data_IF_101787529391
#
_entry.id   IF_101787529391
#
_cell.length_a   1.000
_cell.length_b   1.000
_cell.length_c   1.000
_cell.angle_alpha   90.00
_cell.angle_beta   90.00
_cell.angle_gamma   90.00
#
_symmetry.space_group_name_H-M   'P 1'
#
loop_
_entity.id
_entity.type
_entity.pdbx_description
1 polymer ?
#
# COMPACT_ATOMS: atom_id res chain seq x y z
N UNK A 1 -0.18 -10.44 -16.64
CA UNK A 1 -0.71 -11.71 -18.00
C UNK A 1 -0.42 -11.41 -19.04
N UNK A 2 -1.82 -10.35 -19.99
CA UNK A 2 -1.81 -10.03 -21.17
C UNK A 2 -0.38 -9.76 -22.16
N UNK A 3 0.23 -8.35 -20.84
CA UNK A 3 1.10 -8.04 -21.26
C UNK A 3 2.74 -8.86 -21.66
N UNK A 4 2.44 -9.96 -20.59
CA UNK A 4 3.55 -10.87 -20.62
C UNK A 4 3.61 -11.81 -22.34
N UNK A 5 2.60 -12.54 -21.99
CA UNK A 5 1.79 -13.28 -23.51
C UNK A 5 2.08 -12.35 -24.12
N UNK A 6 2.07 -11.42 -24.63
CA UNK A 6 2.21 -10.48 -25.53
C UNK A 6 3.71 -10.46 -26.66
N UNK A 7 4.50 -10.14 -24.67
CA UNK A 7 6.06 -9.83 -25.35
C UNK A 7 6.45 -11.13 -25.31
N UNK A 8 6.21 -12.54 -24.61
CA UNK A 8 6.46 -13.77 -25.06
C UNK A 8 6.45 -14.34 -26.75
N UNK A 9 5.18 -13.67 -27.08
CA UNK A 9 4.84 -14.06 -28.71
C UNK A 9 5.51 -13.23 -29.51
N UNK A 10 5.49 -12.10 -29.30
CA UNK A 10 6.48 -11.01 -29.86
C UNK A 10 8.03 -11.35 -30.05
N UNK A 11 8.70 -12.28 -28.90
CA UNK A 11 9.66 -12.94 -28.87
C UNK A 11 9.61 -13.97 -29.64
N UNK A 12 9.09 -15.03 -29.61
CA UNK A 12 8.60 -16.32 -30.40
C UNK A 12 8.31 -15.58 -31.91
N UNK A 13 8.22 -14.41 -32.42
CA UNK A 13 7.79 -14.22 -33.73
C UNK A 13 9.03 -13.44 -34.15
N UNK A 14 10.32 -13.37 -33.61
CA UNK A 14 11.36 -12.32 -34.04
C UNK A 14 11.49 -11.27 -33.33
N UNK A 15 10.45 -10.58 -32.94
CA UNK A 15 10.23 -8.68 -33.11
C UNK A 15 11.22 -8.61 -31.65
N UNK A 16 11.59 -7.57 -31.62
CA UNK A 16 12.23 -6.70 -30.48
C UNK A 16 11.45 -6.43 -29.68
N UNK A 17 11.50 -7.32 -28.30
CA UNK A 17 10.64 -7.38 -26.78
C UNK A 17 11.72 -5.78 -26.65
N UNK A 18 10.93 -4.94 -26.40
CA UNK A 18 10.97 -3.60 -25.10
C UNK A 18 10.83 -3.61 -24.22
N UNK A 19 11.37 -3.43 -23.26
CA UNK A 19 11.56 -3.33 -21.83
C UNK A 19 11.57 -1.70 -21.36
N UNK A 20 11.00 -0.87 -22.44
CA UNK A 20 10.74 0.86 -22.02
C UNK A 20 9.31 0.68 -20.89
N UNK A 21 9.29 1.71 -20.80
CA UNK A 21 7.82 2.28 -18.95
C UNK A 21 6.98 2.83 -20.36
N UNK A 22 7.60 3.55 -21.35
CA UNK A 22 6.87 4.20 -22.39
C UNK A 22 7.47 4.89 -23.14
N UNK A 23 6.92 5.81 -24.23
CA UNK A 23 7.55 6.67 -25.47
C UNK A 23 8.87 7.98 -24.40
N UNK A 24 8.57 8.19 -23.56
CA UNK A 24 8.97 9.20 -22.91
C UNK A 24 10.44 8.88 -22.24
N UNK A 25 10.51 7.56 -21.67
CA UNK A 25 11.63 6.48 -21.11
C UNK A 25 11.96 5.35 -21.97
N UNK A 26 13.35 5.34 -22.27
CA UNK A 26 13.65 4.19 -23.00
C UNK A 26 14.24 3.05 -22.04
N UNK A 27 13.76 2.98 -20.92
CA UNK A 27 14.40 2.39 -19.51
C UNK A 27 12.84 1.60 -19.32
N UNK A 28 13.29 0.49 -18.09
CA UNK A 28 12.88 -0.51 -17.43
C UNK A 28 12.48 0.46 -16.36
N UNK A 29 11.87 -0.30 -15.59
CA UNK A 29 11.28 0.33 -13.73
C UNK A 29 12.73 0.21 -13.31
N UNK A 30 13.08 -1.00 -13.13
CA UNK A 30 14.79 -1.04 -12.49
C UNK A 30 15.90 -0.33 -12.57
N UNK A 31 16.05 -0.13 -14.51
CA UNK A 31 17.05 1.20 -14.81
C UNK A 31 16.65 2.22 -14.34
N UNK A 32 15.47 2.84 -14.60
CA UNK A 32 15.08 4.15 -13.70
C UNK A 32 15.05 4.12 -12.13
N UNK A 33 15.13 3.44 -11.34
CA UNK A 33 15.45 3.27 -10.55
C UNK A 33 17.11 3.10 -9.79
N UNK A 34 17.78 2.75 -10.99
CA UNK A 34 19.23 3.20 -10.46
C UNK A 34 19.94 4.26 -11.28
N UNK A 35 18.73 4.93 -12.18
CA UNK A 35 19.29 5.98 -13.06
C UNK A 35 19.44 7.11 -11.16
N UNK A 36 17.84 7.07 -10.78
CA UNK A 36 17.67 7.69 -9.58
C UNK A 36 18.59 7.70 -8.65
N UNK A 37 18.92 6.52 -8.52
CA UNK A 37 19.61 6.58 -7.17
C UNK A 37 21.20 7.20 -7.41
N UNK A 38 22.05 6.71 -8.84
CA UNK A 38 23.52 6.96 -9.25
C UNK A 38 23.45 8.39 -9.23
N UNK A 39 22.34 9.21 -9.81
CA UNK A 39 21.89 10.05 -10.19
C UNK A 39 22.36 11.64 -8.88
N UNK A 40 21.16 11.00 -7.98
CA UNK A 40 20.99 11.19 -6.80
C UNK A 40 19.77 12.65 -7.24
N UNK A 41 19.00 11.94 -8.17
CA UNK A 41 17.68 12.54 -8.68
C UNK A 41 16.67 12.83 -7.69
N UNK A 42 15.62 14.12 -7.40
CA UNK A 42 14.67 14.08 -6.68
C UNK A 42 13.36 14.39 -7.81
N UNK A 43 13.41 14.94 -8.57
CA UNK A 43 12.50 15.96 -9.59
C UNK A 43 12.23 15.47 -10.44
N UNK A 44 10.86 15.25 -10.79
CA UNK A 44 10.82 14.30 -12.43
C UNK A 44 10.92 15.19 -13.22
N UNK A 45 11.27 16.70 -13.44
CA UNK A 45 11.95 17.76 -14.15
C UNK A 45 13.31 17.49 -14.20
N UNK A 46 13.92 17.04 -13.19
CA UNK A 46 15.53 16.47 -13.03
C UNK A 46 15.80 14.97 -14.13
N UNK A 47 14.64 14.51 -13.76
CA UNK A 47 14.80 13.02 -14.14
C UNK A 47 14.09 12.96 -15.42
N UNK A 48 13.60 13.87 -16.20
CA UNK A 48 12.62 13.88 -17.70
C UNK A 48 14.26 14.89 -18.03
N UNK A 49 14.73 15.72 -17.58
CA UNK A 49 15.83 16.52 -18.52
C UNK A 49 17.17 15.60 -18.62
N UNK A 50 17.37 14.70 -17.79
CA UNK A 50 18.54 13.59 -18.15
C UNK A 50 18.27 12.50 -18.75
N UNK A 51 17.46 12.13 -18.43
CA UNK A 51 16.91 10.55 -19.05
C UNK A 51 15.35 10.71 -19.56
N UNK A 52 14.98 11.59 -20.10
CA UNK A 52 13.94 11.15 -21.06
C UNK A 52 13.31 12.73 -21.64
N UNK A 53 12.27 12.55 -22.52
CA UNK A 53 11.82 13.83 -22.83
C UNK A 53 10.04 13.31 -23.08
N UNK A 54 10.12 14.96 -23.59
CA UNK A 54 8.51 15.04 -23.82
C UNK A 54 8.28 15.41 -22.20
N UNK A 55 6.26 15.74 -21.54
CA UNK A 55 6.32 16.03 -20.46
C UNK A 55 5.68 14.96 -19.38
N UNK A 56 6.11 13.22 -19.91
CA UNK A 56 5.47 12.50 -19.24
C UNK A 56 3.94 12.61 -19.16
N UNK A 57 3.70 10.82 -18.94
CA UNK A 57 2.40 10.35 -18.81
C UNK A 57 1.61 10.24 -17.89
N UNK A 58 0.81 9.56 -17.87
CA UNK A 58 -0.06 8.86 -16.49
C UNK A 58 0.65 7.43 -15.96
N UNK A 59 1.37 6.83 -17.26
CA UNK A 59 2.66 5.72 -16.94
C UNK A 59 3.45 6.33 -16.14
N UNK A 60 4.19 6.83 -16.35
CA UNK A 60 5.96 7.16 -16.09
C UNK A 60 6.10 8.41 -14.98
N UNK A 61 4.62 8.96 -15.02
CA UNK A 61 4.60 9.75 -13.53
C UNK A 61 4.58 8.83 -12.15
N UNK A 62 3.00 8.13 -12.16
CA UNK A 62 3.13 7.24 -11.01
C UNK A 62 4.71 6.12 -11.00
N UNK A 63 5.45 5.71 -11.82
CA UNK A 63 6.24 5.24 -11.74
C UNK A 63 7.83 6.11 -10.96
N UNK A 64 7.83 7.25 -11.80
CA UNK A 64 8.82 8.06 -11.19
C UNK A 64 8.56 8.37 -9.35
N UNK A 65 6.90 8.38 -9.16
CA UNK A 65 6.46 9.08 -7.80
C UNK A 65 7.14 7.62 -7.04
N UNK A 66 6.63 6.41 -7.55
CA UNK A 66 7.10 5.53 -6.64
C UNK A 66 8.10 5.21 -6.51
N UNK A 67 9.16 5.37 -7.42
CA UNK A 67 10.50 5.07 -7.26
C UNK A 67 11.07 6.22 -6.34
N UNK A 68 11.02 7.51 -6.52
CA UNK A 68 11.22 8.79 -5.51
C UNK A 68 10.86 8.31 -3.89
N UNK A 69 9.55 7.74 -4.07
CA UNK A 69 9.00 7.21 -2.48
C UNK A 69 9.93 5.79 -1.99
N UNK A 70 10.54 5.32 -2.55
CA UNK A 70 11.15 4.07 -2.31
C UNK A 70 12.61 4.79 -2.26
N UNK A 71 13.21 5.56 -2.69
CA UNK A 71 14.46 5.85 -2.72
C UNK A 71 14.35 7.18 -2.04
N UNK A 72 13.50 7.83 -1.38
CA UNK A 72 13.88 9.41 -0.90
C UNK A 72 12.88 9.29 0.64
N UNK A 73 11.69 8.40 0.10
CA UNK A 73 10.93 8.74 1.64
C UNK A 73 10.10 9.79 2.00
N UNK A 74 10.13 11.10 1.27
CA UNK A 74 9.90 12.29 1.28
C UNK A 74 8.02 12.50 1.33
N UNK A 75 6.92 12.98 1.47
CA UNK A 75 5.98 13.40 1.49
C UNK A 75 5.33 13.11 0.51
N UNK A 76 4.19 12.62 0.18
CA UNK A 76 3.92 12.43 -1.21
C UNK A 76 3.01 13.14 -1.70
N UNK A 77 2.47 14.28 -0.65
CA UNK A 77 1.98 15.15 -1.79
C UNK A 77 2.82 16.95 -1.81
N UNK A 78 3.75 16.84 -1.36
CA UNK A 78 5.06 17.73 -1.41
C UNK A 78 4.02 18.33 -2.77
N UNK A 79 4.70 19.26 -3.05
CA UNK A 79 4.23 20.20 -4.51
C UNK A 79 5.07 20.05 -5.23
N UNK A 80 6.05 19.46 -5.75
CA UNK A 80 7.16 18.87 -6.81
C UNK A 80 6.55 17.40 -6.97
N UNK A 81 6.29 16.55 -5.69
CA UNK A 81 5.92 15.22 -6.22
C UNK A 81 4.00 14.90 -6.62
N UNK A 82 3.27 15.91 -5.42
CA UNK A 82 1.59 15.88 -5.56
C UNK A 82 1.33 15.56 -7.24
N UNK A 83 1.54 16.20 -8.22
CA UNK A 83 1.54 16.11 -9.66
C UNK A 83 1.58 14.83 -10.24
N UNK A 84 2.95 13.94 -9.43
CA UNK A 84 3.19 12.50 -10.25
C UNK A 84 2.13 11.23 -9.54
N UNK A 85 1.19 11.44 -8.56
CA UNK A 85 0.95 10.52 -7.96
C UNK A 85 -0.63 9.93 -8.73
N UNK A 86 -0.93 9.04 -8.54
CA UNK A 86 -1.82 8.27 -8.98
C UNK A 86 -3.01 8.87 -7.92
N UNK A 87 -4.27 8.75 -8.50
CA UNK A 87 -6.02 9.36 -7.62
C UNK A 87 -5.89 8.88 -6.22
N UNK A 88 -5.23 8.01 -5.62
CA UNK A 88 -5.24 6.65 -4.80
C UNK A 88 -4.60 7.44 -3.67
N UNK A 89 -3.17 7.86 -4.05
CA UNK A 89 -2.12 8.62 -3.42
C UNK A 89 -2.30 10.32 -3.41
N UNK A 90 -2.99 10.54 -4.39
CA UNK A 90 -3.49 12.31 -4.56
C UNK A 90 -4.23 12.95 -3.40
N UNK A 91 -5.03 11.50 -3.14
CA UNK A 91 -6.26 11.99 -2.23
C UNK A 91 -6.29 10.76 -0.58
N UNK A 92 -4.66 10.16 -0.52
CA UNK A 92 -4.21 9.78 0.69
C UNK A 92 -5.61 8.56 1.02
N UNK A 93 -6.65 7.97 -0.09
CA UNK A 93 -7.94 7.47 0.65
C UNK A 93 -7.93 6.45 -1.47
N UNK A 94 -8.70 5.43 -1.18
CA UNK A 94 -8.75 4.37 -1.97
C UNK A 94 -10.23 5.29 -2.94
N UNK A 95 -10.11 6.06 -3.96
CA UNK A 95 -11.18 6.35 -4.48
C UNK A 95 -12.71 5.10 -4.41
N UNK A 96 -13.92 5.58 -4.20
CA UNK A 96 -15.13 4.28 -4.73
C UNK A 96 -15.66 4.87 -5.68
N UNK A 97 -16.61 3.63 -6.14
CA UNK A 97 -17.33 3.86 -7.19
C UNK A 97 -18.35 4.88 -7.60
N UNK A 98 -18.21 5.66 -6.84
CA UNK A 98 -19.21 7.04 -6.37
C UNK A 98 -18.59 8.46 -6.18
N UNK A 99 -17.20 8.16 -5.98
CA UNK A 99 -16.30 9.49 -5.71
C UNK A 99 -16.14 9.88 -4.73
N UNK A 100 -16.48 8.74 -3.43
CA UNK A 100 -16.10 8.38 -2.20
C UNK A 100 -14.46 8.02 -1.92
N UNK A 101 -14.16 8.05 -0.66
CA UNK A 101 -13.16 7.68 -0.32
C UNK A 101 -13.20 6.88 1.04
N UNK A 102 -12.70 5.42 0.83
CA UNK A 102 -11.78 4.75 2.41
C UNK A 102 -11.20 5.52 3.58
N UNK A 103 -11.52 5.47 4.64
CA UNK A 103 -10.76 6.04 5.32
C UNK A 103 -10.58 4.36 6.19
N UNK A 104 -9.04 4.55 6.75
CA UNK A 104 -8.49 2.84 6.83
C UNK A 104 -7.55 3.11 7.93
N UNK A 105 -7.71 3.49 9.39
CA UNK A 105 -6.90 3.71 10.67
C UNK A 105 -6.33 2.30 10.77
N UNK A 106 -4.48 2.67 11.25
CA UNK A 106 -3.80 1.28 11.65
C UNK A 106 -4.32 0.42 12.30
N UNK A 107 -3.87 -0.66 12.45
CA UNK A 107 -4.34 -1.66 13.85
C UNK A 107 -3.12 -2.56 13.85
N UNK A 108 -1.58 -2.12 14.19
CA UNK A 108 -0.62 -2.78 14.20
C UNK A 108 -0.87 -3.94 14.76
N UNK A 109 -0.35 -5.26 14.16
CA UNK A 109 -1.15 -6.46 14.91
C UNK A 109 -2.81 -7.42 15.02
N UNK A 110 -3.27 -6.29 14.40
CA UNK A 110 -4.79 -6.70 14.47
C UNK A 110 -5.17 -5.56 16.39
N UNK A 111 -4.44 -5.15 17.01
CA UNK A 111 -4.89 -4.89 18.41
C UNK A 111 -5.56 -3.26 17.83
N UNK A 112 -6.27 -3.49 19.28
CA UNK A 112 -7.10 -1.89 19.36
C UNK A 112 -8.16 -1.92 20.53
N UNK A 113 -7.49 -0.87 21.33
CA UNK A 113 -8.08 -0.48 22.71
C UNK A 113 -9.12 -0.11 22.77
N UNK A 114 -10.42 -0.76 23.97
CA UNK A 114 -12.14 -0.51 23.96
C UNK A 114 -11.94 0.53 23.76
N UNK A 115 -11.31 1.64 23.95
CA UNK A 115 -11.53 3.67 23.92
C UNK A 115 -11.19 4.20 22.15
N UNK A 116 -9.97 2.92 21.82
CA UNK A 116 -10.01 3.66 20.16
C UNK A 116 -10.85 2.23 19.41
N UNK A 117 -11.56 1.62 19.46
CA UNK A 117 -12.45 0.74 18.55
C UNK A 117 -13.99 1.95 19.36
N UNK A 118 -14.13 2.30 20.52
CA UNK A 118 -15.30 3.40 20.46
C UNK A 118 -14.90 4.72 19.56
N UNK A 119 -13.97 5.04 19.90
CA UNK A 119 -13.28 6.49 19.03
C UNK A 119 -13.41 5.93 17.24
N UNK A 120 -13.57 4.80 17.11
CA UNK A 120 -13.66 4.46 14.92
C UNK A 120 -15.01 4.35 15.38
N UNK A 121 -15.85 3.34 16.20
CA UNK A 121 -17.52 4.15 16.05
C UNK A 121 -18.04 5.19 15.97
N UNK A 122 -17.23 5.88 17.20
CA UNK A 122 -18.12 7.30 17.01
C UNK A 122 -17.70 7.74 15.59
N UNK A 123 -16.80 8.25 15.30
CA UNK A 123 -16.23 8.78 14.01
C UNK A 123 -17.39 8.56 12.74
N UNK A 124 -17.05 7.02 12.67
CA UNK A 124 -18.16 6.08 11.78
C UNK A 124 -19.72 6.59 11.53
N UNK A 125 -20.17 6.62 13.01
CA UNK A 125 -21.31 6.96 13.02
C UNK A 125 -21.72 8.42 12.92
N UNK A 126 -20.75 9.14 12.93
CA UNK A 126 -20.86 11.16 12.98
C UNK A 126 -20.95 11.45 11.58
N UNK A 127 -19.82 10.47 10.95
CA UNK A 127 -20.01 11.04 9.44
C UNK A 127 -20.46 9.65 8.31
N UNK A 128 -21.73 8.96 8.86
CA UNK A 128 -22.46 7.97 8.30
C UNK A 128 -21.94 6.81 7.47
N UNK A 129 -20.61 6.57 8.00
CA UNK A 129 -19.71 5.65 7.11
C UNK A 129 -20.52 4.24 6.81
N UNK A 130 -20.15 3.83 6.24
CA UNK A 130 -20.39 2.18 5.88
C UNK A 130 -18.81 1.53 6.62
N UNK A 131 -18.94 0.49 7.66
CA UNK A 131 -17.86 -0.31 8.36
C UNK A 131 -17.78 -1.64 8.31
N UNK A 132 -16.51 -2.01 8.64
CA UNK A 132 -16.12 -3.30 7.87
C UNK A 132 -14.83 -3.84 8.55
N UNK A 133 -15.79 -5.19 9.29
CA UNK A 133 -13.62 -5.66 9.85
C UNK A 133 -13.10 -6.68 8.41
N UNK A 134 -12.00 -6.46 8.04
CA UNK A 134 -11.59 -6.91 7.24
C UNK A 134 -10.22 -8.18 7.63
N UNK A 135 -10.10 -9.06 6.48
CA UNK A 135 -9.35 -10.20 6.86
C UNK A 135 -7.64 -9.62 7.11
N UNK A 136 -7.72 -8.64 7.23
CA UNK A 136 -6.16 -7.78 7.96
C UNK A 136 -6.52 -7.60 9.18
N UNK A 137 -7.45 -7.93 9.66
CA UNK A 137 -7.64 -7.39 11.27
C UNK A 137 -7.96 -6.13 11.53
N UNK A 138 -8.95 -5.12 10.58
CA UNK A 138 -8.60 -4.11 11.12
C UNK A 138 -10.18 -3.37 10.69
N UNK A 139 -10.84 -2.46 10.85
CA UNK A 139 -11.91 -1.65 10.46
C UNK A 139 -11.33 -0.89 9.64
N UNK A 140 -12.34 -1.35 8.14
CA UNK A 140 -12.23 0.01 6.83
C UNK A 140 -14.02 0.75 6.89
N UNK A 141 -13.39 1.96 7.00
CA UNK A 141 -14.90 2.78 6.91
C UNK A 141 -14.43 3.64 5.51
N UNK A 142 -15.91 3.39 4.76
CA UNK A 142 -16.27 3.72 3.35
C UNK A 142 -17.30 4.67 3.38
N UNK A 143 -17.28 5.63 2.25
CA UNK A 143 -18.12 6.55 1.67
C UNK A 143 -18.00 8.16 2.57
N UNK A 144 -16.68 8.13 3.05
CA UNK A 144 -16.35 9.81 3.22
C UNK A 144 -16.05 10.10 2.18
N UNK A 145 -17.00 11.60 2.04
CA UNK A 145 -16.46 12.91 0.85
C UNK A 145 -15.05 13.63 1.02
N UNK A 146 -14.29 13.71 -0.30
CA UNK A 146 -12.90 14.06 -0.09
C UNK A 146 -13.21 15.38 0.65
N UNK A 147 -13.93 16.49 0.75
CA UNK A 147 -13.51 17.39 1.85
C UNK A 147 -14.27 17.14 3.19
N UNK A 148 -14.60 15.77 4.06
CA UNK A 148 -14.90 15.30 5.10
C UNK A 148 -13.54 14.70 5.28
N UNK A 149 -12.64 14.28 4.99
CA UNK A 149 -11.25 12.74 4.67
C UNK A 149 -10.55 14.18 5.72
N UNK A 150 -9.71 15.20 6.12
CA UNK A 150 -9.14 16.08 7.24
C UNK A 150 -9.98 15.86 8.68
N UNK A 151 -10.72 16.06 8.35
CA UNK A 151 -11.80 16.34 9.73
C UNK A 151 -11.70 15.29 10.33
N UNK A 152 -12.05 13.94 9.46
CA UNK A 152 -11.89 12.37 10.39
C UNK A 152 -10.68 12.01 10.13
N UNK A 153 -9.99 12.37 10.11
CA UNK A 153 -8.15 12.03 10.31
C UNK A 153 -8.13 12.73 11.53
N UNK A 154 -8.12 14.27 11.83
CA UNK A 154 -7.94 14.99 12.92
C UNK A 154 -8.43 14.42 14.39
N UNK A 155 -9.78 13.53 13.85
CA UNK A 155 -10.93 13.19 15.43
C UNK A 155 -9.82 11.67 15.24
N UNK A 156 -9.42 11.32 13.92
CA UNK A 156 -9.01 9.58 14.57
C UNK A 156 -7.58 9.86 14.89
N UNK A 157 -6.76 10.84 14.49
CA UNK A 157 -5.33 11.13 15.21
C UNK A 157 -5.54 11.87 16.36
N UNK A 158 -6.64 12.55 16.73
CA UNK A 158 -6.58 12.53 18.12
C UNK A 158 -7.01 11.36 19.01
N UNK A 159 -7.48 10.03 18.31
CA UNK A 159 -7.64 9.22 18.83
C UNK A 159 -6.73 7.91 19.47
N UNK A 160 -5.41 8.57 19.00
CA UNK A 160 -3.80 7.81 18.63
C UNK A 160 -4.18 7.02 17.34
N UNK A 161 -4.81 6.72 16.33
CA UNK A 161 -4.52 6.51 15.00
C UNK A 161 -3.87 6.73 14.10
N UNK A 162 -2.94 6.01 13.36
CA UNK A 162 -1.88 6.59 12.35
C UNK A 162 -2.80 5.99 10.60
N UNK A 163 -2.40 6.44 9.55
CA UNK A 163 -2.85 6.10 8.69
C UNK A 163 -2.43 4.60 8.01
N UNK A 164 -3.14 3.64 7.69
CA UNK A 164 -3.19 2.44 7.35
C UNK A 164 -2.12 2.04 5.91
N UNK A 165 -2.05 3.48 5.49
CA UNK A 165 -2.00 3.43 4.06
C UNK A 165 -3.09 2.45 3.20
N UNK A 166 -4.23 1.97 3.09
CA UNK A 166 -4.44 0.96 2.59
C UNK A 166 -4.98 1.65 1.17
N UNK A 167 -4.75 3.06 0.82
CA UNK A 167 -4.56 3.43 -0.47
C UNK A 167 -3.26 3.07 -1.54
N UNK A 168 -2.28 2.92 -0.77
CA UNK A 168 -0.92 3.02 -1.28
C UNK A 168 -0.39 1.60 -1.78
N UNK A 169 0.51 1.56 -2.72
CA UNK A 169 1.47 0.64 -3.02
C UNK A 169 2.35 0.80 -2.21
N UNK A 170 1.93 -0.12 -0.81
CA UNK A 170 2.84 0.05 0.62
C UNK A 170 2.35 -1.36 1.37
N UNK A 171 3.00 -1.52 2.85
CA UNK A 171 2.39 -2.00 3.25
C UNK A 171 1.18 -2.01 3.83
N UNK A 172 0.27 -2.87 3.75
CA UNK A 172 -1.04 -2.69 3.87
C UNK A 172 -1.36 -3.08 5.32
N UNK A 173 -0.76 -4.31 5.95
CA UNK A 173 -1.30 -4.92 7.24
C UNK A 173 0.00 -5.76 7.43
N UNK A 174 0.02 -5.81 8.83
CA UNK A 174 1.04 -7.00 9.33
C UNK A 174 -0.16 -8.09 10.30
N UNK A 175 -0.83 -9.21 9.63
CA UNK A 175 -1.81 -10.17 10.35
C UNK A 175 -1.04 -10.89 11.21
N UNK A 176 -1.86 -10.82 12.61
CA UNK A 176 -1.10 -11.81 13.44
C UNK A 176 -2.36 -12.81 14.36
N UNK A 177 -1.54 -13.89 14.75
CA UNK A 177 -2.49 -14.58 15.50
C UNK A 177 -2.23 -14.11 16.89
N UNK A 178 -2.89 -14.78 18.01
CA UNK A 178 -2.69 -13.89 19.40
C UNK A 178 -1.78 -14.81 19.99
N UNK A 179 -0.90 -15.51 19.51
CA UNK A 179 0.70 -16.13 19.52
C UNK A 179 0.88 -16.91 21.47
N UNK A 180 1.65 -16.73 21.44
CA UNK A 180 1.99 -17.50 23.24
C UNK A 180 1.57 -16.40 23.75
N UNK A 181 1.08 -15.14 24.14
CA UNK A 181 0.45 -13.93 24.93
C UNK A 181 -0.77 -14.95 25.36
N UNK A 182 -1.65 -15.62 24.46
CA UNK A 182 -3.00 -15.60 24.59
C UNK A 182 -3.15 -17.59 24.66
N UNK A 183 -2.57 -17.72 23.35
CA UNK A 183 -2.90 -19.18 23.02
C UNK A 183 -2.26 -20.22 23.50
N UNK A 184 -2.78 -21.27 24.07
CA UNK A 184 -2.20 -22.35 24.70
C UNK A 184 -1.57 -22.94 23.95
N UNK A 185 -1.22 -23.08 22.43
CA UNK A 185 -0.50 -23.38 21.48
C UNK A 185 0.99 -22.64 20.57
N UNK A 186 0.60 -21.26 21.23
CA UNK A 186 1.38 -20.23 20.94
C UNK A 186 2.30 -20.89 21.22
N UNK A 187 3.50 -20.79 20.56
CA UNK A 187 5.40 -20.72 20.81
C UNK A 187 5.70 -20.01 20.78
N UNK A 188 5.84 -18.99 19.90
CA UNK A 188 6.24 -17.48 19.62
C UNK A 188 5.38 -16.24 20.13
N UNK A 189 5.49 -15.14 20.43
CA UNK A 189 4.52 -13.97 20.50
C UNK A 189 4.63 -13.09 19.02
N UNK A 190 3.75 -13.70 18.17
CA UNK A 190 3.12 -13.29 17.39
C UNK A 190 2.94 -11.63 17.28
N UNK A 191 2.39 -11.75 18.21
CA UNK A 191 1.58 -10.15 18.60
C UNK A 191 2.09 -9.05 18.55
N UNK A 192 3.50 -9.31 19.45
CA UNK A 192 4.45 -8.38 19.66
C UNK A 192 5.48 -8.06 18.46
N UNK A 193 5.64 -9.24 17.75
CA UNK A 193 6.21 -9.35 16.77
C UNK A 193 6.06 -8.36 15.24
N UNK A 194 4.31 -8.96 15.13
CA UNK A 194 3.67 -8.15 14.09
C UNK A 194 3.55 -6.32 14.25
N UNK A 195 3.57 -6.24 15.45
CA UNK A 195 3.34 -4.96 15.79
C UNK A 195 4.93 -4.49 15.51
N UNK A 196 5.66 -4.99 16.06
CA UNK A 196 7.39 -4.18 15.78
C UNK A 196 7.40 -4.28 13.85
N UNK A 197 7.05 -5.58 13.31
CA UNK A 197 7.00 -5.17 12.12
C UNK A 197 6.45 -4.43 11.04
N UNK A 198 5.53 -4.01 11.96
CA UNK A 198 3.95 -3.25 11.50
C UNK A 198 4.90 -1.54 11.30
N UNK A 199 5.31 -1.52 12.19
CA UNK A 199 6.11 -0.05 12.84
C UNK A 199 7.64 0.41 12.05
N UNK A 200 7.96 -1.24 11.99
CA UNK A 200 9.30 -1.00 10.99
C UNK A 200 9.27 -0.78 9.51
N UNK A 201 8.39 -0.93 9.33
CA UNK A 201 7.64 -1.34 7.81
C UNK A 201 6.28 -0.26 7.38
N UNK A 202 6.17 0.54 8.09
CA UNK A 202 4.88 1.61 7.53
C UNK A 202 6.19 2.47 7.05
N UNK A 203 5.63 3.21 6.03
CA UNK A 203 5.34 4.21 5.27
C UNK A 203 6.37 3.37 3.87
N UNK A 204 7.28 2.45 3.59
CA UNK A 204 7.71 1.59 2.75
C UNK A 204 6.73 1.86 1.23
N UNK A 205 6.95 2.67 0.40
CA UNK A 205 6.60 2.44 -0.56
C UNK A 205 6.88 1.22 -1.57
N UNK A 206 6.22 0.50 -2.36
CA UNK A 206 6.83 -0.45 -3.28
C UNK A 206 6.63 -0.54 -4.57
N UNK A 207 6.98 -1.65 -5.44
CA UNK A 207 6.38 -1.94 -6.75
C UNK A 207 4.94 -1.69 -6.72
N UNK A 208 4.63 -2.90 -5.35
CA UNK A 208 3.37 -2.75 -5.45
C UNK A 208 2.74 -3.09 -4.32
N UNK A 209 1.73 -3.06 -3.74
CA UNK A 209 1.26 -3.38 -1.94
C UNK A 209 1.87 -4.73 -1.71
N UNK A 210 2.18 -4.92 -0.23
CA UNK A 210 3.27 -5.86 0.25
C UNK A 210 1.72 -6.43 1.80
N UNK A 211 2.45 -7.67 2.24
CA UNK A 211 1.08 -8.00 3.60
C UNK A 211 1.69 -8.86 4.14
N UNK A 212 1.59 -9.04 5.33
CA UNK A 212 2.77 -9.76 5.84
C UNK A 212 1.78 -11.24 7.34
N UNK A 213 2.26 -12.00 7.45
CA UNK A 213 1.50 -12.72 8.70
C UNK A 213 2.22 -13.20 9.48
N UNK A 214 2.17 -13.26 10.94
CA UNK A 214 3.12 -13.77 11.84
C UNK A 214 1.97 -14.67 12.27
N UNK A 215 2.61 -15.78 12.78
CA UNK A 215 1.85 -16.90 13.23
C UNK A 215 2.57 -17.59 14.71
N UNK A 216 2.11 -17.26 15.37
CA UNK A 216 3.21 -17.88 16.70
C UNK A 216 3.28 -18.95 17.31
N UNK A 217 2.45 -20.33 15.99
CA UNK A 217 2.77 -21.88 15.79
C UNK A 217 2.60 -22.07 14.34
N UNK A 218 3.19 -23.35 14.46
CA UNK A 218 2.84 -23.94 12.67
C UNK A 218 1.27 -24.23 12.72
N UNK A 219 0.24 -23.86 13.16
CA UNK A 219 -1.29 -23.85 13.41
C UNK A 219 -2.18 -22.68 12.65
N UNK A 220 -0.44 -21.91 11.94
CA UNK A 220 -0.67 -20.54 11.31
C UNK A 220 -1.43 -20.14 11.35
N UNK A 221 -2.23 -19.49 11.90
CA UNK A 221 -4.21 -18.42 12.09
C UNK A 221 -3.82 -17.22 11.13
N UNK A 222 -2.33 -16.92 10.88
CA UNK A 222 -2.28 -15.55 10.32
C UNK A 222 -1.76 -15.61 8.85
N UNK A 223 -2.55 -17.15 8.62
CA UNK A 223 -2.26 -17.13 6.88
C UNK A 223 -1.16 -16.68 6.33
N UNK A 224 0.24 -16.68 7.41
CA UNK A 224 1.61 -16.22 7.16
C UNK A 224 2.07 -16.53 5.40
N UNK A 225 1.84 -18.20 5.08
CA UNK A 225 2.22 -18.55 3.84
C UNK A 225 1.49 -18.09 2.68
N UNK A 226 0.36 -17.42 2.73
CA UNK A 226 -0.10 -16.60 1.90
C UNK A 226 -0.06 -15.01 1.66
N UNK A 227 1.04 -14.95 2.44
CA UNK A 227 1.62 -13.74 2.24
C UNK A 227 3.04 -13.20 1.77
N UNK A 228 3.20 -11.92 1.56
CA UNK A 228 4.49 -11.76 0.59
C UNK A 228 5.11 -12.07 1.55
N UNK A 229 5.61 -11.95 2.39
CA UNK A 229 6.29 -11.85 4.07
C UNK A 229 5.63 -12.73 5.11
N UNK A 230 6.01 -14.25 5.55
CA UNK A 230 4.87 -15.06 6.08
C UNK A 230 5.93 -15.12 6.88
N UNK A 231 5.88 -14.88 8.80
CA UNK A 231 6.58 -15.73 9.57
C UNK A 231 6.39 -16.54 10.36
N UNK A 232 6.46 -17.99 11.26
CA UNK A 232 6.02 -18.87 11.82
C UNK A 232 7.14 -19.34 12.56
N UNK A 233 6.59 -19.16 13.98
CA UNK A 233 7.41 -19.31 15.17
C UNK A 233 7.71 -20.69 15.30
N UNK A 234 8.61 -21.75 15.56
CA UNK A 234 9.33 -22.75 15.92
C UNK A 234 9.56 -22.97 17.32
N UNK A 235 10.47 -23.76 17.98
CA UNK A 235 10.97 -24.67 19.01
C UNK A 235 12.54 -23.69 19.24
N UNK A 236 12.90 -23.47 18.26
CA UNK A 236 14.20 -23.08 17.84
C UNK A 236 14.08 -21.32 17.46
N UNK A 237 13.76 -20.53 16.87
CA UNK A 237 13.36 -19.25 16.89
C UNK A 237 11.78 -19.33 15.59
N UNK A 238 12.32 -18.39 14.39
CA UNK A 238 11.31 -18.15 13.36
C UNK A 238 11.63 -18.33 11.91
N UNK A 239 10.68 -19.28 10.96
CA UNK A 239 11.20 -19.52 9.41
C UNK A 239 10.37 -18.31 8.99
N UNK A 240 10.93 -17.83 8.21
CA UNK A 240 10.78 -16.58 7.06
C UNK A 240 10.67 -17.29 6.11
N UNK A 241 9.37 -17.22 5.56
CA UNK A 241 8.31 -17.71 4.12
C UNK A 241 8.57 -16.22 3.39
N UNK A 242 8.80 -16.35 1.97
CA UNK A 242 8.64 -15.15 1.01
C UNK A 242 7.73 -14.97 -0.14
N UNK A 243 7.53 -14.17 -0.93
CA UNK A 243 6.71 -14.20 -2.13
C UNK A 243 5.61 -15.13 -1.89
N UNK A 244 4.82 -15.16 -1.04
CA UNK A 244 3.21 -16.01 -0.90
C UNK A 244 2.28 -14.42 -1.81
N UNK A 245 1.38 -15.27 -2.25
CA UNK A 245 0.33 -13.95 -2.92
C UNK A 245 -1.17 -14.48 -2.45
N UNK A 246 -2.25 -13.71 -2.17
CA UNK A 246 -3.35 -13.98 -1.79
C UNK A 246 -4.03 -13.05 -3.39
N UNK A 247 -4.89 -13.72 -3.65
CA UNK A 247 -5.36 -12.71 -5.42
C UNK A 247 -5.94 -14.13 -6.23
N UNK A 248 -6.06 -12.91 -7.25
CA UNK A 248 -6.55 -13.80 -8.84
C UNK A 248 -5.86 -15.15 -9.09
N UNK A 249 -4.42 -15.26 -8.46
CA UNK A 249 -3.99 -16.33 -8.58
C UNK A 249 -2.99 -16.70 -7.23
N UNK A 250 -3.70 -17.50 -6.47
CA UNK A 250 -3.11 -17.61 -4.74
C UNK A 250 -1.81 -18.47 -5.19
N UNK A 251 -1.20 -18.09 -4.31
CA UNK A 251 0.64 -18.44 -4.67
C UNK A 251 0.90 -18.96 -2.68
N UNK A 252 1.25 -19.90 -2.85
CA UNK A 252 2.14 -20.11 -1.28
C UNK A 252 3.57 -19.47 -1.22
N UNK A 253 3.85 -18.79 -0.05
CA UNK A 253 4.79 -18.22 -0.08
C UNK A 253 6.29 -19.58 0.47
N UNK A 254 7.43 -19.41 -0.28
CA UNK A 254 8.42 -20.33 0.17
C UNK A 254 9.45 -20.31 0.88
N UNK A 255 9.76 -21.09 1.90
CA UNK A 255 10.64 -21.23 2.93
C UNK A 255 11.88 -20.34 2.37
N UNK A 256 12.61 -19.62 3.11
CA UNK A 256 13.46 -18.80 2.94
C UNK A 256 14.97 -19.12 3.77
N UNK A 257 14.36 -18.76 4.57
CA UNK A 257 15.33 -19.22 6.34
C UNK A 257 14.89 -19.60 7.53
N UNK A 258 15.29 -20.67 8.04
CA UNK A 258 15.40 -21.37 8.96
C UNK A 258 15.31 -20.92 10.46
N UNK A 259 14.59 -20.81 12.05
CA UNK A 259 15.39 -21.04 12.98
C UNK A 259 16.00 -19.76 12.96
N UNK A 260 15.60 -18.69 12.90
CA UNK A 260 16.44 -16.97 12.85
C UNK A 260 16.04 -16.51 14.12
N UNK A 261 16.88 -15.73 14.92
CA UNK A 261 16.74 -15.09 15.57
C UNK A 261 15.81 -13.49 15.20
N UNK A 262 15.39 -12.94 15.68
CA UNK A 262 14.71 -11.48 15.77
C UNK A 262 15.41 -10.06 15.16
N UNK A 263 16.72 -10.24 15.32
CA UNK A 263 17.83 -9.47 14.84
C UNK A 263 17.69 -9.97 13.42
N UNK A 264 18.14 -11.42 13.47
CA UNK A 264 18.06 -11.90 11.77
C UNK A 264 17.06 -11.87 11.46
N UNK A 265 15.87 -12.49 11.42
CA UNK A 265 14.83 -12.39 10.60
C UNK A 265 14.65 -10.96 10.09
N UNK A 266 14.54 -9.90 11.38
CA UNK A 266 14.49 -8.49 10.54
C UNK A 266 15.66 -7.84 9.70
N UNK A 267 16.68 -8.18 9.82
CA UNK A 267 18.06 -8.12 8.84
C UNK A 267 17.02 -8.45 7.24
N UNK A 268 17.36 -9.91 7.48
CA UNK A 268 16.49 -11.04 6.09
C UNK A 268 15.24 -10.42 5.62
N UNK A 269 14.51 -9.66 6.03
CA UNK A 269 12.80 -9.10 5.82
C UNK A 269 13.49 -7.36 4.93
N UNK A 270 14.21 -6.71 5.32
CA UNK A 270 14.95 -5.24 5.28
C UNK A 270 15.67 -6.48 3.26
N UNK A 271 16.60 -6.87 3.58
CA UNK A 271 16.96 -7.36 2.32
C UNK A 271 16.07 -7.79 1.33
N UNK A 272 15.22 -8.62 1.37
CA UNK A 272 14.17 -9.52 0.70
C UNK A 272 13.25 -7.74 -0.29
N UNK A 273 12.35 -7.12 1.19
CA UNK A 273 11.55 -6.12 0.86
C UNK A 273 12.67 -4.71 -0.36
N UNK A 274 13.80 -4.41 0.28
CA UNK A 274 14.90 -3.53 -0.57
C UNK A 274 14.96 -3.89 -2.29
N UNK A 275 15.24 -5.45 -2.03
CA UNK A 275 15.70 -6.07 -3.31
C UNK A 275 14.29 -6.21 -4.35
N UNK A 276 13.88 -6.65 -3.95
CA UNK A 276 12.28 -6.26 -4.57
C UNK A 276 11.89 -4.82 -5.02
N UNK A 277 11.61 -4.28 -3.95
CA UNK A 277 11.50 -2.18 -4.37
C UNK A 277 12.52 -2.32 -5.87
N UNK A 278 14.01 -2.38 -5.37
CA UNK A 278 15.29 -2.34 -6.46
C UNK A 278 14.71 -2.69 -7.74
N UNK A 279 14.57 -4.34 -7.60
CA UNK A 279 14.33 -4.66 -8.82
C UNK A 279 12.83 -5.09 -9.94
N UNK A 280 11.75 -5.25 -8.75
CA UNK A 280 10.64 -5.94 -9.50
C UNK A 280 9.82 -4.73 -10.53
N UNK A 281 9.50 -5.24 -11.40
CA UNK A 281 8.34 -4.10 -12.45
C UNK A 281 7.59 -3.56 -11.73
N UNK A 282 6.86 -2.38 -12.54
CA UNK A 282 5.38 -1.71 -12.26
C UNK A 282 4.77 -2.50 -12.01
N UNK A 283 3.70 -2.18 -10.57
CA UNK A 283 2.98 -2.95 -10.22
C UNK A 283 2.50 -4.81 -10.08
N UNK A 284 3.92 -4.94 -10.45
CA UNK A 284 4.57 -6.62 -9.86
C UNK A 284 4.25 -6.86 -8.70
N UNK A 285 4.01 -7.98 -8.76
CA UNK A 285 3.73 -9.04 -7.03
C UNK A 285 4.74 -9.49 -6.59
N UNK A 286 5.11 -9.60 -5.48
CA UNK A 286 6.10 -10.02 -5.21
C UNK A 286 6.29 -11.79 -5.77
N UNK A 287 5.65 -12.19 -5.23
CA UNK A 287 5.06 -14.02 -6.05
C UNK A 287 5.44 -13.55 -7.62
N UNK A 288 4.77 -12.83 -8.37
CA UNK A 288 5.24 -12.75 -9.91
C UNK A 288 6.68 -12.13 -10.26
N UNK A 289 6.98 -11.38 -9.83
CA UNK A 289 8.46 -10.48 -9.81
C UNK A 289 9.54 -12.60 -9.39
N UNK A 290 9.47 -12.65 -8.32
CA UNK A 290 10.23 -14.34 -7.40
C UNK A 290 9.92 -14.89 -9.30
N UNK A 291 8.97 -15.46 -9.55
CA UNK A 291 8.51 -16.08 -10.86
C UNK A 291 9.51 -15.84 -12.48
N UNK A 292 9.54 -14.62 -12.09
CA UNK A 292 10.26 -14.10 -13.62
C UNK A 292 11.28 -14.19 -13.12
N UNK A 293 12.28 -14.01 -11.68
CA UNK A 293 13.42 -13.89 -11.36
C UNK A 293 14.62 -15.02 -12.32
N UNK A 294 15.21 -14.58 -12.94
CA UNK A 294 16.59 -15.70 -13.45
C UNK A 294 17.34 -16.43 -12.15
N UNK A 295 17.30 -17.70 -12.12
CA UNK A 295 17.24 -18.77 -11.16
C UNK A 295 16.50 -18.94 -9.69
N UNK A 296 15.17 -18.17 -10.00
CA UNK A 296 14.30 -18.21 -9.08
C UNK A 296 15.01 -17.65 -7.17
N UNK A 297 14.53 -18.76 -6.52
CA UNK A 297 14.69 -18.36 -5.19
C UNK A 297 16.46 -19.12 -5.02
N UNK A 298 17.16 -19.76 -5.30
CA UNK A 298 18.27 -19.99 -5.44
C UNK A 298 18.79 -18.88 -6.12
N UNK A 299 18.79 -18.21 -6.63
CA UNK A 299 19.10 -16.83 -6.64
C UNK A 299 19.21 -15.76 -5.78
N UNK A 300 18.12 -15.54 -5.11
CA UNK A 300 17.77 -14.65 -4.20
C UNK A 300 18.25 -15.55 -2.81
N UNK A 301 18.68 -16.37 -2.51
CA UNK A 301 19.65 -17.07 -1.31
C UNK A 301 20.60 -16.82 -1.89
N UNK A 302 21.64 -17.24 -2.61
CA UNK A 302 22.81 -16.70 -3.29
C UNK A 302 22.99 -14.89 -2.75
N UNK A 303 22.11 -14.08 -3.38
CA UNK A 303 22.14 -12.95 -3.48
C UNK A 303 22.18 -12.12 -1.82
N UNK A 304 21.07 -12.52 -1.15
CA UNK A 304 20.49 -12.09 0.04
C UNK A 304 20.69 -13.01 1.83
N UNK A 305 21.67 -14.25 1.18
CA UNK A 305 22.16 -14.47 2.53
C UNK A 305 23.52 -14.94 2.27
N UNK A 306 24.41 -15.08 1.17
CA UNK A 306 25.38 -15.69 1.03
C UNK A 306 26.20 -14.31 0.28
N UNK A 307 25.26 -13.38 0.36
CA UNK A 307 25.43 -11.83 -0.43
C UNK A 307 26.77 -11.43 -1.45
N UNK A 308 26.48 -12.93 -2.37
CA UNK A 308 27.33 -12.86 -3.69
C UNK A 308 27.84 -11.80 -4.43
N UNK A 309 26.80 -10.69 -4.21
CA UNK A 309 27.52 -8.99 -4.40
C UNK A 309 27.59 -8.39 -3.69
N UNK A 310 28.09 -8.26 -2.69
CA UNK A 310 27.95 -7.18 -1.47
C UNK A 310 26.90 -6.29 -1.41
N UNK A 311 25.35 -6.84 -1.47
CA UNK A 311 24.87 -5.50 -1.46
C UNK A 311 23.87 -5.92 0.19
N UNK A 312 24.30 -6.66 1.10
CA UNK A 312 23.36 -6.70 2.10
C UNK A 312 23.40 -5.54 2.87
N UNK A 313 24.50 -5.09 3.01
CA UNK A 313 24.62 -3.90 4.17
C UNK A 313 24.15 -2.72 3.58
N UNK A 314 24.13 -2.60 2.42
CA UNK A 314 23.14 -1.47 1.46
C UNK A 314 21.85 -1.16 1.83
N UNK A 315 21.63 -2.82 1.17
CA UNK A 315 19.95 -2.55 1.42
C UNK A 315 19.61 -2.98 2.82
N UNK A 316 20.04 -3.21 3.49
CA UNK A 316 19.83 -3.05 5.47
C UNK A 316 20.00 -1.08 5.21
N UNK A 317 20.77 -0.95 5.19
CA UNK A 317 20.98 0.74 5.65
C UNK A 317 19.64 1.74 4.61
N UNK A 318 19.40 1.45 3.27
CA UNK A 318 18.25 1.81 2.83
C UNK A 318 16.79 1.50 3.68
N UNK A 319 16.53 0.39 3.87
CA UNK A 319 15.63 -0.05 4.99
C UNK A 319 15.10 1.37 6.05
N UNK A 320 16.69 1.08 7.12
CA UNK A 320 16.68 2.39 8.00
C UNK A 320 16.69 3.47 7.72
N UNK A 321 16.82 4.14 6.37
CA UNK A 321 16.23 4.97 5.96
C UNK A 321 15.20 5.43 6.25
N UNK A 322 14.26 4.23 5.55
CA UNK A 322 12.91 4.14 5.67
C UNK A 322 12.54 4.44 6.51
N UNK A 323 12.51 3.80 7.78
CA UNK A 323 12.36 3.42 8.87
C UNK A 323 12.41 4.97 9.64
N UNK A 324 13.95 5.63 9.34
CA UNK A 324 13.85 6.76 10.39
C UNK A 324 13.20 8.00 9.66
N UNK A 325 13.14 7.96 8.40
CA UNK A 325 12.08 8.97 8.02
C UNK A 325 10.55 9.24 7.77
N UNK A 326 9.91 8.21 8.16
CA UNK A 326 8.77 7.86 8.46
C UNK A 326 8.31 8.77 9.00
N UNK A 327 6.98 9.31 8.04
CA UNK A 327 6.15 10.51 8.58
C UNK A 327 4.58 9.75 8.50
N UNK A 328 3.69 10.15 8.84
CA UNK A 328 2.20 10.19 9.10
C UNK A 328 1.79 10.67 7.62
N UNK A 329 1.36 10.46 6.68
CA UNK A 329 1.00 11.13 5.55
C UNK A 329 -0.39 12.39 6.05
N UNK A 330 -1.24 11.62 6.73
CA UNK A 330 -2.80 11.91 7.07
C UNK A 330 -2.17 13.10 8.13
N UNK A 331 -1.20 13.38 9.24
CA UNK A 331 -0.81 13.87 10.19
C UNK A 331 -0.41 14.70 9.48
N UNK A 332 0.75 15.00 8.69
CA UNK A 332 1.17 15.93 8.30
C UNK A 332 0.22 16.61 6.73
N UNK A 333 -0.82 15.71 6.26
CA UNK A 333 -1.50 16.87 5.88
C UNK A 333 -2.62 17.69 6.27
N UNK A 334 -3.35 17.11 7.64
CA UNK A 334 -4.17 17.73 8.77
C UNK A 334 -3.10 19.11 9.10
N UNK A 335 -2.01 18.90 9.21
CA UNK A 335 -1.13 20.31 9.77
C UNK A 335 -0.91 21.45 8.96
N UNK A 336 -0.84 20.52 7.76
CA UNK A 336 -0.25 21.69 6.61
C UNK A 336 -1.49 22.37 5.88
N UNK A 337 -1.51 23.51 6.27
CA UNK A 337 -2.97 24.53 5.74
C UNK A 337 -2.78 24.40 3.91
N UNK A 338 -1.58 24.52 3.21
CA UNK A 338 -1.48 24.50 2.27
C UNK A 338 -1.94 23.06 1.18
N UNK A 339 -1.70 22.01 2.03
CA UNK A 339 -1.75 20.75 1.62
C UNK A 339 -3.71 19.99 1.94
N UNK A 340 -3.88 20.67 2.92
CA UNK A 340 -5.85 21.03 3.72
C UNK A 340 -6.46 21.04 2.49
N UNK A 341 -6.26 22.23 1.83
CA UNK A 341 -6.85 23.12 0.79
C UNK A 341 -6.94 22.03 -0.33
N UNK A 342 -6.29 21.43 -0.64
CA UNK A 342 -6.48 20.17 -2.13
C UNK A 342 -8.22 18.98 -1.92
N UNK A 343 -8.16 19.18 -0.51
CA UNK A 343 -9.56 18.29 0.13
C UNK A 343 -10.61 18.81 -0.10
N UNK A 344 -10.73 18.85 -1.52
CA UNK A 344 -12.37 19.69 -1.55
C UNK A 344 -13.11 19.67 -2.80
N UNK A 345 -14.63 19.41 -2.72
CA UNK A 345 -15.30 19.06 -4.12
C UNK A 345 -15.13 19.93 -4.75
N UNK A 346 -15.39 20.69 -4.54
CA UNK A 346 -15.49 22.03 -5.84
C UNK A 346 -14.02 23.23 -5.50
N UNK A 347 -13.41 23.86 -6.84
CA UNK A 347 -12.31 24.92 -5.85
C UNK A 347 -13.32 26.31 -5.88
N UNK A 348 -14.33 26.46 -6.37
CA UNK A 348 -15.17 27.86 -5.98
C UNK A 348 -16.68 27.50 -5.16
N UNK A 349 -16.65 26.36 -5.02
CA UNK A 349 -17.89 26.50 -3.81
C UNK A 349 -17.44 25.58 -2.85
N UNK A 350 -18.30 25.97 -1.24
CA UNK A 350 -17.91 25.04 0.12
C UNK A 350 -19.32 23.93 -0.27
N UNK A 351 -20.32 23.78 -1.57
CA UNK A 351 -21.26 23.00 -1.37
C UNK A 351 -20.93 21.40 -1.41
N UNK A 352 -21.53 20.26 -1.05
CA UNK A 352 -21.08 19.21 -1.27
C UNK A 352 -20.96 18.64 -2.62
N UNK A 353 -21.02 17.65 -3.08
CA UNK A 353 -21.31 16.64 -4.20
C UNK A 353 -22.60 16.61 -4.27
N UNK A 354 -23.43 16.78 -4.52
CA UNK A 354 -25.17 16.22 -4.70
C UNK A 354 -25.36 14.99 -5.50
N UNK A 355 -24.45 14.48 -6.13
CA UNK A 355 -24.08 13.33 -6.77
C UNK A 355 -23.69 12.38 -6.05
N UNK A 356 -23.65 12.27 -4.96
CA UNK A 356 -23.14 11.37 -3.82
C UNK A 356 -24.09 11.00 -3.10
N UNK A 357 -24.98 9.98 -3.58
CA UNK A 357 -26.27 9.36 -3.12
C UNK A 357 -25.89 8.08 -2.24
N UNK A 358 -26.51 7.72 -1.51
CA UNK A 358 -26.28 6.70 -1.13
C UNK A 358 -27.93 6.09 -0.33
N UNK A 359 -27.79 4.48 -0.22
CA UNK A 359 -29.22 4.09 0.36
C UNK A 359 -28.91 2.90 1.25
N UNK A 360 -29.69 2.85 2.02
CA UNK A 360 -29.96 2.27 3.40
C UNK A 360 -29.72 0.33 2.80
N UNK A 361 -29.32 -0.40 3.00
CA UNK A 361 -29.00 -1.91 2.72
C UNK A 361 -28.09 -2.93 3.65
N UNK A 362 -29.28 -3.53 4.38
CA UNK A 362 -28.58 -4.53 5.34
C UNK A 362 -27.57 -3.39 6.41
N UNK A 363 -28.83 -2.67 7.05
CA UNK A 363 -28.70 -1.79 7.86
C UNK A 363 -27.59 -0.59 8.00
N UNK A 364 -26.96 -0.39 6.96
CA UNK A 364 -25.63 -0.16 6.70
C UNK A 364 -26.00 1.23 5.24
N UNK A 365 -25.18 2.14 4.81
CA UNK A 365 -25.16 2.63 3.58
C UNK A 365 -24.45 1.58 2.61
N UNK A 366 -24.56 2.33 1.19
CA UNK A 366 -24.00 1.81 -0.05
C UNK A 366 -24.08 2.92 -1.21
N UNK A 367 -23.29 3.04 -2.06
CA UNK A 367 -23.68 3.94 -2.68
C UNK A 367 -25.09 3.40 -3.56
N UNK A 368 -25.98 4.67 -3.83
CA UNK A 368 -26.78 4.49 -4.81
C UNK A 368 -26.69 3.67 -6.39
N UNK A 369 -27.47 2.60 -6.37
CA UNK A 369 -27.48 2.23 -8.46
C UNK A 369 -27.21 3.44 -9.34
N UNK A 370 -27.65 3.03 -10.58
CA UNK A 370 -27.85 4.24 -11.61
C UNK A 370 -28.85 4.44 -11.71
N UNK A 371 -30.09 3.23 -11.51
CA UNK A 371 -31.55 2.94 -11.94
C UNK A 371 -31.65 4.08 -10.77
N UNK A 372 -31.60 3.79 -9.22
CA UNK A 372 -31.63 4.40 -7.65
C UNK A 372 -31.33 5.63 -7.87
N UNK A 373 -30.23 6.66 -8.71
CA UNK A 373 -30.07 7.85 -8.77
C UNK A 373 -31.03 8.54 -9.57
N UNK A 374 -31.12 7.65 -10.93
CA UNK A 374 -32.28 8.01 -11.81
C UNK A 374 -33.78 8.24 -11.08
N UNK A 375 -34.23 7.28 -10.21
CA UNK A 375 -35.77 7.33 -9.42
C UNK A 375 -35.68 8.84 -8.39
N UNK A 376 -34.44 9.29 -8.15
CA UNK A 376 -34.00 10.73 -7.34
C UNK A 376 -34.49 11.76 -7.62
N UNK A 377 -33.74 11.43 -9.07
CA UNK A 377 -33.90 13.13 -9.57
C UNK A 377 -35.10 13.22 -10.23
N UNK A 378 -35.71 12.11 -10.58
CA UNK A 378 -37.14 12.02 -11.38
C UNK A 378 -38.05 12.85 -10.63
N UNK A 379 -37.52 13.11 -9.09
CA UNK A 379 -38.41 14.10 -8.39
C UNK A 379 -38.07 15.72 -8.17
N UNK A 380 -38.61 15.90 -9.45
CA UNK A 380 -38.80 17.44 -9.47
C UNK A 380 -39.17 17.94 -11.00
N UNK A 381 -40.25 18.63 -11.11
CA UNK A 381 -40.73 19.54 -12.14
C UNK A 381 -41.71 20.16 -11.06
N UNK A 382 -41.56 21.30 -10.50
CA UNK A 382 -42.50 22.11 -9.94
C UNK A 382 -42.93 23.15 -11.22
N UNK A 383 -43.96 23.77 -11.21
CA UNK A 383 -43.94 25.06 -11.99
C UNK A 383 -45.21 24.63 -13.05
N UNK A 384 -46.45 25.18 -13.18
CA UNK A 384 -47.34 26.02 -12.29
C UNK A 384 -48.87 25.71 -12.48
N UNK A 385 -49.26 25.81 -11.32
CA UNK A 385 -51.17 26.07 -11.96
C UNK A 385 -51.42 27.75 -11.57
N UNK A 386 -51.48 28.23 -12.72
CA UNK A 386 -51.95 29.31 -12.63
C UNK A 386 -53.38 29.97 -13.27
N UNK A 387 -54.12 30.60 -12.40
CA UNK A 387 -55.34 30.90 -11.96
C UNK A 387 -56.45 29.92 -11.44
#
# INVERSE_FOLDING_TARGET
LVTQVMKAEMARRGMAVNNHICEHFAYSRQEIYHLVRVGNIKTFDDLLAMHGKGLGCDICKPVAASVFASCWNEFVLKKELAGLQDSNDYYLGNIQKDGTYSVVPRMPGGEVTPDGLIAVGQVAKKYGLYTKVTGGQRVDLFGARVEQLPTIWEELIAAGFESGHAYGKSLRTVKSCVGSTWCRYGVGDSVGLAVELEHRYKGLRSPHKIKFGVSGCTRECAEAQGKDIGIIATEKGWNLYICGNGGMKPRHAELFASDLNKEDLVRMIDRVLMFYVRTADRLQRTSTWRENLEGGLGYLTDVLIKDSLGLCAELEAQMQHVADTYQCEWKTAVNDPETRKRFRSFVNSDKADENVLFVEERGQIRPATANERSRVTAKVIPIAQVA
#
